data_IF_241982914562
#
_entry.id   IF_241982914562
#
_cell.length_a   1.000
_cell.length_b   1.000
_cell.length_c   1.000
_cell.angle_alpha   90.00
_cell.angle_beta   90.00
_cell.angle_gamma   90.00
#
_symmetry.space_group_name_H-M   'P 1'
#
loop_
_entity.id
_entity.type
_entity.pdbx_description
1 polymer ?
#
# COMPACT_ATOMS: atom_id res chain seq x y z
N UNK A 1 0.95 -4.80 21.71
CA UNK A 1 1.30 -5.54 19.91
C UNK A 1 1.75 -4.51 19.45
N UNK A 2 2.37 -3.98 18.13
CA UNK A 2 2.41 -3.41 17.19
C UNK A 2 1.50 -4.16 15.88
N UNK A 3 0.68 -3.71 15.64
CA UNK A 3 -0.21 -4.19 14.06
C UNK A 3 0.70 -3.18 13.00
N UNK A 4 0.84 -3.71 11.96
CA UNK A 4 1.62 -3.06 10.83
C UNK A 4 0.44 -3.42 9.59
N UNK A 5 -0.58 -2.61 9.07
CA UNK A 5 -1.15 -2.93 8.14
C UNK A 5 -0.33 -2.46 6.25
N UNK A 6 -0.23 -2.76 5.58
CA UNK A 6 -0.46 -2.32 4.25
C UNK A 6 -1.23 -1.47 3.93
N UNK A 7 -1.80 -0.33 2.76
CA UNK A 7 -2.06 0.32 2.68
C UNK A 7 -3.40 -0.33 1.28
N UNK A 8 -2.51 -0.77 0.19
CA UNK A 8 -3.28 -1.27 -0.84
C UNK A 8 -4.24 -2.80 -0.65
N UNK A 9 -4.90 -2.82 -1.31
CA UNK A 9 -5.75 -4.10 -1.12
C UNK A 9 -5.85 -4.75 0.36
N UNK A 10 -4.97 -4.01 1.24
CA UNK A 10 -5.54 -4.37 2.84
C UNK A 10 -6.88 -3.36 3.30
N UNK A 11 -6.70 -2.22 3.44
CA UNK A 11 -7.13 -0.87 4.01
C UNK A 11 -8.05 -0.10 2.97
N UNK A 12 -7.37 0.04 1.60
CA UNK A 12 -8.11 0.32 0.52
C UNK A 12 -7.65 -0.39 -0.61
N UNK A 13 -8.85 -0.62 -0.97
CA UNK A 13 -9.32 -1.46 -2.50
C UNK A 13 -8.69 -0.53 -3.85
N UNK A 14 -7.19 -1.22 -4.61
CA UNK A 14 -7.17 -0.97 -5.76
C UNK A 14 -7.15 -1.54 -6.72
N UNK A 15 -6.97 -1.16 -7.76
CA UNK A 15 -6.83 -1.81 -9.26
C UNK A 15 -5.75 -1.22 -10.42
N UNK A 16 -5.21 -1.55 -10.39
CA UNK A 16 -4.30 -1.24 -11.76
C UNK A 16 -4.67 -0.96 -13.48
N UNK A 17 -5.96 -2.29 -13.06
CA UNK A 17 -6.76 -2.07 -14.86
C UNK A 17 -7.31 -0.74 -14.76
N UNK A 18 -7.97 0.10 -13.90
CA UNK A 18 -8.48 1.20 -13.73
C UNK A 18 -7.27 2.32 -14.46
N UNK A 19 -6.22 2.07 -13.70
CA UNK A 19 -5.45 3.33 -14.01
C UNK A 19 -5.18 2.99 -16.67
N UNK A 20 -4.76 1.95 -16.68
CA UNK A 20 -4.50 1.54 -17.88
C UNK A 20 -5.76 1.90 -18.28
N UNK A 21 -6.92 2.02 -18.12
CA UNK A 21 -8.30 2.31 -18.58
C UNK A 21 -8.28 3.61 -18.96
N UNK A 22 -7.94 4.47 -18.15
CA UNK A 22 -7.78 6.06 -17.85
C UNK A 22 -6.67 6.14 -19.59
N UNK A 23 -5.82 5.91 -19.02
CA UNK A 23 -4.68 6.38 -19.77
C UNK A 23 -4.94 5.57 -21.27
N UNK A 24 -5.42 4.41 -21.64
CA UNK A 24 -6.17 3.85 -23.29
C UNK A 24 -7.16 5.14 -23.69
N UNK A 25 -7.57 5.54 -22.75
CA UNK A 25 -8.81 6.68 -23.51
C UNK A 25 -7.93 7.80 -23.44
N UNK A 26 -6.98 8.09 -23.12
CA UNK A 26 -6.27 9.80 -23.02
C UNK A 26 -5.42 9.78 -24.25
N UNK A 27 -4.78 8.93 -23.71
CA UNK A 27 -3.26 8.52 -25.48
C UNK A 27 -4.11 7.67 -26.67
N UNK A 28 -5.22 6.87 -26.44
CA UNK A 28 -5.33 6.31 -27.66
C UNK A 28 -4.77 5.64 -27.90
N UNK A 29 -3.82 4.70 -26.91
CA UNK A 29 -3.28 3.58 -26.80
C UNK A 29 -3.99 2.18 -26.55
N UNK A 30 -3.98 1.32 -27.16
CA UNK A 30 -5.02 0.02 -27.09
C UNK A 30 -4.47 -0.38 -26.06
N UNK A 31 -5.91 -0.67 -25.27
CA UNK A 31 -5.58 -1.34 -23.56
C UNK A 31 -4.60 -2.90 -22.98
N UNK A 32 -5.22 -3.65 -24.62
CA UNK A 32 -4.26 -5.11 -24.63
C UNK A 32 -2.83 -4.53 -24.74
N UNK A 33 -2.30 -3.98 -25.43
CA UNK A 33 -1.09 -3.32 -25.85
C UNK A 33 -0.20 -2.51 -23.93
N UNK A 34 -1.05 -1.73 -23.50
CA UNK A 34 -0.54 -1.44 -22.33
C UNK A 34 -0.93 -2.56 -21.52
N UNK A 35 -1.79 -3.54 -21.09
CA UNK A 35 -1.60 -4.46 -19.93
C UNK A 35 -0.45 -5.21 -20.45
N UNK A 36 -0.41 -5.64 -21.05
CA UNK A 36 1.29 -6.29 -21.92
C UNK A 36 2.24 -6.09 -21.28
N UNK A 37 2.56 -4.18 -21.28
CA UNK A 37 3.71 -3.87 -21.21
C UNK A 37 4.04 -3.49 -19.92
N UNK A 38 2.49 -3.02 -19.16
CA UNK A 38 2.75 -2.24 -17.55
C UNK A 38 3.30 -3.77 -16.65
N UNK A 39 4.60 -2.82 -16.01
CA UNK A 39 4.76 -4.14 -14.87
C UNK A 39 5.14 -2.67 -13.58
N UNK A 40 4.96 -3.44 -12.56
CA UNK A 40 6.02 -2.39 -11.44
C UNK A 40 7.60 -2.83 -11.47
N UNK A 41 8.04 -1.96 -12.01
CA UNK A 41 10.05 -2.38 -12.40
C UNK A 41 10.08 -1.16 -11.78
N UNK A 42 11.24 -1.31 -12.14
CA UNK A 42 12.38 -0.29 -11.66
C UNK A 42 11.90 1.26 -11.39
N UNK A 43 11.31 2.03 -12.83
CA UNK A 43 10.91 3.11 -12.82
C UNK A 43 9.97 3.42 -11.46
N UNK A 44 8.43 2.31 -11.52
CA UNK A 44 8.02 2.63 -9.94
C UNK A 44 8.75 2.38 -8.68
N UNK A 45 9.64 1.57 -8.69
CA UNK A 45 10.31 1.46 -7.58
C UNK A 45 11.24 2.64 -6.73
N UNK A 46 11.58 3.56 -7.56
CA UNK A 46 12.66 4.72 -7.55
C UNK A 46 11.67 5.76 -7.16
N UNK A 47 10.34 5.99 -7.83
CA UNK A 47 9.46 6.85 -7.28
C UNK A 47 9.00 6.72 -6.55
N UNK A 48 8.82 5.31 -5.77
CA UNK A 48 8.30 4.27 -4.29
C UNK A 48 9.78 5.16 -3.32
N UNK A 49 10.86 4.95 -3.79
CA UNK A 49 11.75 5.53 -2.72
C UNK A 49 12.15 6.96 -2.96
N UNK A 50 11.14 8.04 -3.63
CA UNK A 50 11.24 9.18 -3.57
C UNK A 50 12.73 9.74 -4.22
N UNK A 51 13.69 8.90 -5.17
CA UNK A 51 14.69 8.97 -5.79
C UNK A 51 14.56 9.94 -7.42
N UNK A 52 12.98 9.39 -8.10
CA UNK A 52 12.95 10.49 -9.12
C UNK A 52 11.21 11.38 -8.78
N UNK A 53 11.35 12.26 -9.68
CA UNK A 53 10.41 13.43 -9.56
C UNK A 53 9.26 12.75 -10.09
N UNK A 54 8.13 13.50 -9.89
CA UNK A 54 6.61 13.22 -10.43
C UNK A 54 6.69 13.10 -12.19
N UNK A 55 7.11 14.37 -12.44
CA UNK A 55 7.17 14.57 -13.82
C UNK A 55 8.30 13.40 -14.57
N UNK A 56 9.16 13.18 -13.62
CA UNK A 56 10.47 11.88 -14.24
C UNK A 56 9.66 10.64 -14.37
N UNK A 57 8.73 10.68 -13.42
CA UNK A 57 8.68 9.06 -13.12
C UNK A 57 7.34 8.77 -14.44
N UNK A 58 6.33 10.18 -14.75
CA UNK A 58 5.49 10.13 -15.68
C UNK A 58 6.08 9.74 -17.46
N UNK A 59 7.53 10.82 -17.61
CA UNK A 59 8.05 10.24 -18.61
C UNK A 59 8.41 8.93 -18.78
N UNK A 60 9.27 8.67 -18.13
CA UNK A 60 9.61 7.32 -17.68
C UNK A 60 8.61 6.29 -18.20
N UNK A 61 7.62 6.57 -18.14
CA UNK A 61 6.45 5.06 -17.54
C UNK A 61 5.61 5.05 -19.00
N UNK A 62 5.38 6.70 -19.37
CA UNK A 62 4.94 7.14 -21.04
C UNK A 62 5.91 6.70 -21.71
N UNK A 63 7.40 6.95 -21.85
CA UNK A 63 8.46 5.92 -22.50
C UNK A 63 8.35 4.35 -23.03
N UNK A 64 7.95 4.10 -21.58
CA UNK A 64 8.12 2.36 -21.81
C UNK A 64 6.77 1.75 -21.92
N UNK A 65 5.70 2.49 -21.88
CA UNK A 65 4.37 1.68 -22.00
C UNK A 65 4.15 2.14 -24.06
N UNK A 66 4.89 3.25 -24.32
CA UNK A 66 4.71 3.55 -25.36
C UNK A 66 3.34 4.60 -25.88
N UNK A 67 2.68 5.58 -24.71
CA UNK A 67 2.40 6.04 -25.38
C UNK A 67 2.26 7.85 -24.47
N UNK A 68 1.54 8.81 -24.85
CA UNK A 68 1.83 10.21 -24.74
C UNK A 68 0.65 10.20 -24.29
N UNK A 69 1.19 11.50 -23.07
CA UNK A 69 0.28 11.76 -22.78
C UNK A 69 0.83 13.05 -21.40
N UNK A 70 -0.07 14.00 -21.37
CA UNK A 70 0.72 15.31 -20.52
C UNK A 70 0.62 14.94 -19.29
N UNK A 71 1.56 15.38 -18.34
CA UNK A 71 1.43 14.94 -17.27
C UNK A 71 0.10 15.14 -16.18
N UNK A 72 -0.57 15.91 -16.48
CA UNK A 72 -1.98 16.00 -16.03
C UNK A 72 -2.81 14.79 -16.22
N UNK A 73 -2.74 14.42 -17.63
CA UNK A 73 -3.51 13.19 -17.82
C UNK A 73 -3.01 11.88 -17.05
N UNK A 74 -1.71 12.13 -17.19
CA UNK A 74 -0.89 10.74 -16.52
C UNK A 74 -1.81 10.81 -15.19
N UNK A 75 -1.54 11.91 -14.47
CA UNK A 75 -1.57 11.97 -12.92
C UNK A 75 -2.97 11.33 -12.61
N UNK A 76 -4.25 12.20 -13.83
CA UNK A 76 -5.77 11.68 -13.48
C UNK A 76 -5.52 10.62 -13.41
N UNK A 77 -4.91 9.68 -14.64
CA UNK A 77 -5.09 7.93 -14.57
C UNK A 77 -4.29 7.34 -13.42
N UNK A 78 -3.59 7.92 -12.97
CA UNK A 78 -2.44 7.59 -11.89
C UNK A 78 -3.48 6.96 -10.84
N UNK A 79 -4.01 8.21 -10.21
CA UNK A 79 -5.22 8.41 -9.48
C UNK A 79 -6.06 7.38 -9.35
N UNK A 80 -6.65 7.10 -10.44
CA UNK A 80 -7.90 5.66 -10.46
C UNK A 80 -7.63 4.85 -10.11
N UNK A 81 -6.23 4.68 -9.66
CA UNK A 81 -6.32 3.33 -9.17
C UNK A 81 -7.40 3.03 -7.96
N UNK A 82 -7.05 4.30 -7.54
CA UNK A 82 -8.03 3.76 -5.81
C UNK A 82 -9.87 3.24 -5.76
N UNK A 83 -10.33 2.64 -5.54
CA UNK A 83 -12.23 1.72 -5.48
C UNK A 83 -12.59 2.45 -4.32
N UNK A 84 -12.13 2.37 -3.05
CA UNK A 84 -12.72 2.56 -1.47
C UNK A 84 -12.16 2.17 -0.65
N UNK A 85 -12.75 2.25 0.56
CA UNK A 85 -12.04 1.79 1.69
C UNK A 85 -13.01 0.20 2.31
N UNK A 86 -11.65 -0.41 2.71
CA UNK A 86 -12.43 -1.59 3.37
C UNK A 86 -12.87 -1.27 4.60
N UNK A 87 -14.23 -0.69 5.27
CA UNK A 87 -14.42 -0.67 6.35
C UNK A 87 -14.60 -1.51 7.54
N UNK A 88 -14.58 -2.61 7.26
CA UNK A 88 -14.68 -3.63 8.21
C UNK A 88 -12.80 -3.45 9.13
N UNK A 89 -11.78 -3.52 8.15
CA UNK A 89 -10.55 -3.64 8.30
C UNK A 89 -10.21 -2.07 9.26
N UNK A 90 -11.23 -0.42 8.60
CA UNK A 90 -11.27 -0.10 9.14
C UNK A 90 -11.76 0.08 10.95
N UNK A 91 -12.67 -0.50 11.12
CA UNK A 91 -13.46 -0.77 12.25
C UNK A 91 -12.44 -1.63 13.52
N UNK A 92 -11.24 -2.29 12.64
CA UNK A 92 -10.65 -3.31 13.65
C UNK A 92 -9.65 -2.54 13.83
N UNK A 93 -9.36 -1.55 12.79
CA UNK A 93 -7.88 -0.44 13.56
C UNK A 93 -8.31 0.11 14.68
N UNK A 94 -9.35 0.55 14.60
CA UNK A 94 -10.40 1.45 15.49
C UNK A 94 -10.33 0.66 17.06
N UNK A 95 -10.84 -0.84 16.93
CA UNK A 95 -11.19 -1.79 18.29
C UNK A 95 -9.42 -1.62 18.64
N UNK A 96 -8.03 -2.26 17.88
CA UNK A 96 -6.90 -2.70 18.37
C UNK A 96 -6.85 -1.38 19.23
N UNK A 97 -6.49 -0.06 18.95
CA UNK A 97 -6.15 1.38 19.64
C UNK A 97 -7.13 1.26 20.68
N UNK A 98 -8.48 1.04 20.61
CA UNK A 98 -9.10 1.20 22.17
C UNK A 98 -8.55 0.09 23.34
N UNK A 99 -8.08 -1.08 22.55
CA UNK A 99 -7.50 -2.02 23.44
C UNK A 99 -6.33 -1.90 23.92
N UNK A 100 -5.51 -0.46 23.17
CA UNK A 100 -4.32 -0.40 23.89
C UNK A 100 -3.06 -0.77 23.05
N UNK A 101 -3.38 -1.36 21.85
CA UNK A 101 -2.45 -1.57 21.02
C UNK A 101 -2.20 -0.36 19.82
N UNK A 102 -1.20 -0.42 19.57
CA UNK A 102 -0.42 0.54 18.79
C UNK A 102 -0.66 -0.37 16.98
N UNK A 103 -1.42 0.87 16.51
CA UNK A 103 -1.62 0.65 15.10
C UNK A 103 -0.89 1.39 13.95
N UNK A 104 -0.21 0.90 12.66
CA UNK A 104 0.09 1.79 11.63
C UNK A 104 0.22 0.95 10.61
N UNK A 105 0.17 2.19 9.90
CA UNK A 105 0.07 1.81 8.18
C UNK A 105 1.74 1.73 7.46
N UNK A 106 1.69 0.81 6.82
CA UNK A 106 3.16 0.86 5.89
C UNK A 106 3.41 0.69 4.58
N UNK A 107 3.36 1.45 3.50
CA UNK A 107 2.75 1.57 2.28
C UNK A 107 3.89 1.84 1.40
N UNK A 108 4.16 0.83 0.12
CA UNK A 108 4.74 1.16 -0.69
C UNK A 108 3.90 2.33 -1.48
N UNK A 109 4.50 3.54 -1.72
CA UNK A 109 3.28 4.64 -2.19
C UNK A 109 4.38 5.33 -3.16
N UNK A 110 3.94 6.65 -3.37
CA UNK A 110 4.28 7.57 -4.26
C UNK A 110 3.65 9.08 -4.09
N UNK A 111 4.43 10.01 -4.35
CA UNK A 111 3.39 11.31 -3.69
C UNK A 111 1.88 11.96 -4.47
N UNK A 112 2.06 11.85 -6.14
CA UNK A 112 1.00 11.47 -6.66
C UNK A 112 0.01 10.93 -6.37
N UNK A 113 -0.17 9.40 -5.73
CA UNK A 113 -1.25 9.06 -4.69
C UNK A 113 -1.52 9.48 -3.78
N UNK A 114 -0.61 10.06 -2.81
CA UNK A 114 -0.74 10.97 -1.70
C UNK A 114 -0.87 12.30 -1.55
N UNK A 115 -1.51 12.46 -2.91
CA UNK A 115 -2.55 13.86 -3.08
C UNK A 115 -3.29 13.95 -3.30
N UNK A 116 -4.13 12.63 -3.59
CA UNK A 116 -5.01 11.94 -4.03
C UNK A 116 -6.08 11.43 -2.57
N UNK A 117 -5.93 10.20 -2.06
CA UNK A 117 -6.26 9.22 -0.96
C UNK A 117 -6.52 9.73 0.29
N UNK A 118 -5.41 10.76 0.97
CA UNK A 118 -5.64 11.35 2.25
C UNK A 118 -7.03 12.15 1.98
N UNK A 119 -6.92 13.13 0.94
CA UNK A 119 -8.64 13.55 0.66
C UNK A 119 -9.86 13.21 0.75
N UNK A 120 -9.66 12.27 -0.14
CA UNK A 120 -10.86 11.48 -0.54
C UNK A 120 -11.12 10.07 0.10
N UNK A 121 -10.46 9.65 1.73
CA UNK A 121 -10.28 8.57 2.61
C UNK A 121 -10.34 9.18 3.77
N UNK A 122 -10.35 10.32 4.40
CA UNK A 122 -9.70 10.66 6.04
C UNK A 122 -9.74 9.87 6.91
N UNK A 123 -11.08 8.70 6.90
CA UNK A 123 -11.29 7.53 7.44
C UNK A 123 -9.45 6.47 7.62
N UNK A 124 -9.15 6.50 7.16
CA UNK A 124 -7.46 6.09 6.72
C UNK A 124 -6.76 6.36 7.67
N UNK A 125 -6.50 7.51 7.48
CA UNK A 125 -5.57 8.09 8.60
C UNK A 125 -6.18 8.61 10.38
N UNK A 126 -7.45 8.79 9.86
CA UNK A 126 -8.12 8.30 11.60
C UNK A 126 -7.81 7.07 12.12
N UNK A 127 -7.60 5.94 11.63
CA UNK A 127 -7.69 4.66 12.14
C UNK A 127 -6.41 4.56 13.05
N UNK A 128 -5.21 5.49 11.98
CA UNK A 128 -3.87 4.88 12.22
C UNK A 128 -3.26 5.55 13.20
N UNK A 129 -2.42 4.92 14.24
CA UNK A 129 -1.83 6.09 15.12
C UNK A 129 -0.24 6.65 14.14
N UNK A 130 -0.03 6.14 13.74
CA UNK A 130 0.68 6.95 12.51
C UNK A 130 1.03 6.19 10.90
N UNK A 131 1.31 6.83 10.18
CA UNK A 131 1.12 5.88 8.38
C UNK A 131 2.65 6.55 7.99
N UNK A 132 3.83 5.26 7.58
CA UNK A 132 4.80 5.29 6.73
C UNK A 132 4.79 5.05 5.29
N UNK A 133 5.25 5.86 4.68
CA UNK A 133 5.42 6.35 3.35
C UNK A 133 6.40 5.66 2.22
N UNK A 134 6.70 5.28 1.91
CA UNK A 134 7.73 4.53 1.31
C UNK A 134 8.81 5.93 0.89
N UNK A 135 7.58 6.43 0.26
CA UNK A 135 8.10 8.02 -0.51
C UNK A 135 9.46 9.01 0.53
N UNK A 136 8.73 9.01 1.55
CA UNK A 136 8.63 10.14 3.12
C UNK A 136 10.73 9.40 3.54
N UNK A 137 10.50 8.41 3.43
CA UNK A 137 11.64 7.30 4.31
C UNK A 137 12.76 6.91 3.28
N UNK A 138 12.64 6.80 2.48
CA UNK A 138 13.73 6.53 1.14
C UNK A 138 13.84 4.88 1.36
N UNK A 139 12.87 4.02 1.55
CA UNK A 139 12.86 2.71 1.43
C UNK A 139 11.59 2.05 1.33
N UNK A 140 11.57 0.95 0.96
CA UNK A 140 10.71 0.63 0.24
C UNK A 140 10.39 -0.96 0.61
N UNK A 141 9.36 -1.52 1.01
CA UNK A 141 9.03 -3.06 0.95
C UNK A 141 9.50 -3.77 -0.37
N UNK A 142 10.16 -4.73 -0.34
CA UNK A 142 10.47 -6.07 0.52
C UNK A 142 11.96 -5.77 1.40
N UNK A 143 12.48 -4.47 1.35
CA UNK A 143 13.59 -4.54 1.83
C UNK A 143 14.01 -4.53 3.36
N UNK A 144 14.97 -5.18 3.70
CA UNK A 144 14.58 -5.05 5.18
C UNK A 144 14.75 -4.06 6.10
N UNK A 145 15.30 -3.10 5.81
CA UNK A 145 15.54 -1.88 6.51
C UNK A 145 14.41 -1.14 6.30
N UNK A 146 12.98 -1.02 5.95
CA UNK A 146 11.95 -0.57 6.13
C UNK A 146 11.24 -1.22 7.10
N UNK A 147 11.73 -2.22 7.49
CA UNK A 147 10.91 -3.30 8.55
C UNK A 147 11.34 -2.66 9.98
N UNK A 148 13.26 -2.61 9.48
CA UNK A 148 13.41 -2.25 10.86
C UNK A 148 13.40 -1.28 11.65
N UNK A 149 13.39 -0.09 10.46
CA UNK A 149 12.91 1.26 10.46
C UNK A 149 11.46 1.35 11.88
N UNK A 150 10.56 0.64 10.80
CA UNK A 150 9.35 0.72 11.72
C UNK A 150 9.17 0.28 12.46
N UNK A 151 10.00 -0.43 13.35
CA UNK A 151 10.09 -1.19 14.56
C UNK A 151 10.78 -0.27 15.62
N UNK A 152 11.94 0.53 14.79
CA UNK A 152 12.93 0.70 15.66
C UNK A 152 11.87 2.33 16.31
N UNK A 153 11.65 3.14 14.97
CA UNK A 153 10.68 3.86 15.41
C UNK A 153 9.40 3.93 16.09
N UNK A 154 8.91 2.60 16.07
CA UNK A 154 7.57 2.51 17.13
C UNK A 154 8.14 1.67 18.36
N UNK A 155 9.08 1.61 18.81
CA UNK A 155 9.67 0.59 20.07
C UNK A 155 9.03 -0.87 20.35
N UNK A 156 9.49 -1.33 19.50
CA UNK A 156 8.89 -2.69 19.24
C UNK A 156 9.96 -3.75 18.80
N UNK A 157 9.74 -4.83 20.13
CA UNK A 157 10.39 -5.88 19.18
C UNK A 157 9.57 -6.56 17.76
N UNK A 158 10.43 -7.34 17.13
CA UNK A 158 9.85 -8.00 16.04
C UNK A 158 8.91 -9.08 16.00
N UNK A 159 9.23 -9.64 17.38
CA UNK A 159 8.06 -10.89 17.95
C UNK A 159 6.54 -9.93 18.32
N UNK A 160 6.50 -8.99 18.77
CA UNK A 160 5.55 -7.88 18.82
C UNK A 160 4.75 -7.40 18.43
N UNK A 161 5.26 -7.85 16.51
CA UNK A 161 5.04 -6.96 16.03
C UNK A 161 4.02 -7.69 14.96
N UNK A 162 2.66 -7.69 14.64
CA UNK A 162 1.87 -8.34 13.27
C UNK A 162 1.72 -7.63 11.88
N UNK A 163 1.83 -8.21 10.68
CA UNK A 163 1.96 -7.68 9.80
C UNK A 163 0.90 -8.29 8.47
N UNK A 164 0.19 -7.11 7.93
CA UNK A 164 -0.69 -7.64 7.03
C UNK A 164 -0.35 -7.07 6.14
N UNK A 165 0.07 -7.91 4.76
CA UNK A 165 0.19 -7.40 3.36
C UNK A 165 -0.38 -8.25 2.44
N UNK A 166 -0.89 -7.74 1.28
CA UNK A 166 -1.37 -8.58 -0.10
C UNK A 166 0.03 -9.22 -1.23
N UNK A 167 1.09 -8.71 -0.40
CA UNK A 167 2.05 -9.14 -1.48
C UNK A 167 3.39 -10.59 -0.83
N UNK A 168 3.39 -11.05 -1.39
CA UNK A 168 3.78 -12.39 -0.49
C UNK A 168 5.23 -12.51 -0.04
N UNK A 169 6.24 -11.26 -1.39
CA UNK A 169 7.47 -11.28 -1.08
C UNK A 169 7.36 -10.13 -0.04
N UNK A 170 6.69 -8.90 0.54
CA UNK A 170 6.64 -8.59 1.66
C UNK A 170 6.42 -9.22 2.87
N UNK A 171 5.47 -9.91 2.88
CA UNK A 171 5.22 -10.92 3.80
C UNK A 171 6.24 -11.73 4.65
N UNK A 172 7.06 -12.23 3.55
CA UNK A 172 8.28 -13.16 3.02
C UNK A 172 9.36 -12.72 4.22
N UNK A 173 10.00 -11.60 3.41
CA UNK A 173 10.60 -10.69 4.30
C UNK A 173 10.67 -10.58 5.38
N UNK A 174 9.50 -10.15 6.03
CA UNK A 174 8.85 -9.56 7.21
C UNK A 174 9.11 -11.00 8.19
N UNK A 175 8.42 -12.12 7.91
CA UNK A 175 8.92 -13.10 8.68
C UNK A 175 10.13 -13.63 8.76
N UNK A 176 11.13 -12.94 7.76
CA UNK A 176 12.50 -13.72 7.78
C UNK A 176 13.34 -12.67 9.26
N UNK A 177 12.56 -11.89 9.47
CA UNK A 177 12.75 -10.76 10.69
C UNK A 177 12.40 -11.14 12.04
N UNK A 178 11.70 -12.31 11.66
CA UNK A 178 10.75 -12.51 12.90
C UNK A 178 9.55 -11.87 13.31
N UNK A 179 8.89 -10.77 12.35
CA UNK A 179 7.82 -10.23 12.38
C UNK A 179 6.89 -11.07 11.88
N UNK A 180 5.47 -11.84 12.45
CA UNK A 180 4.50 -12.38 12.64
C UNK A 180 3.62 -11.95 11.18
N UNK A 181 3.30 -12.31 10.08
CA UNK A 181 3.45 -11.44 8.90
C UNK A 181 2.09 -12.84 8.40
N UNK A 182 1.25 -12.12 8.30
CA UNK A 182 -0.28 -12.50 7.42
C UNK A 182 -0.66 -11.87 6.32
N UNK A 183 -0.50 -13.25 4.99
CA UNK A 183 -0.83 -12.51 3.11
C UNK A 183 -2.40 -12.61 3.25
N UNK A 184 -3.05 -11.39 2.77
CA UNK A 184 -4.15 -11.06 2.64
C UNK A 184 -4.52 -11.18 1.26
N UNK A 185 -4.79 -12.39 1.29
CA UNK A 185 -4.81 -13.05 -0.61
C UNK A 185 -6.45 -12.27 -0.86
N UNK A 186 -7.67 -12.18 0.19
CA UNK A 186 -8.47 -11.55 -0.31
C UNK A 186 -9.40 -10.70 0.53
N UNK A 187 -10.32 -10.22 0.43
CA UNK A 187 -10.65 -9.51 1.73
C UNK A 187 -11.39 -9.76 3.46
N UNK A 188 -11.30 -10.65 3.29
CA UNK A 188 -11.74 -12.10 4.17
C UNK A 188 -10.86 -12.17 5.58
N UNK A 189 -9.45 -12.36 4.73
CA UNK A 189 -8.71 -12.78 5.75
C UNK A 189 -8.49 -11.68 6.83
N UNK A 190 -8.41 -10.59 6.87
CA UNK A 190 -8.09 -9.81 8.11
C UNK A 190 -9.22 -9.77 9.12
N UNK A 191 -10.59 -9.77 8.55
CA UNK A 191 -12.16 -10.09 9.32
C UNK A 191 -11.70 -11.18 9.79
N UNK A 192 -11.39 -12.75 9.44
CA UNK A 192 -11.68 -13.58 9.99
C UNK A 192 -10.52 -13.78 11.10
N UNK A 193 -9.58 -13.39 10.70
CA UNK A 193 -7.76 -13.32 11.58
C UNK A 193 -8.89 -13.24 12.94
N UNK A 194 -9.06 -11.51 13.03
CA UNK A 194 -9.70 -11.49 13.90
C UNK A 194 -10.37 -11.83 14.84
N UNK A 195 -11.91 -12.19 13.92
CA UNK A 195 -13.29 -12.91 14.58
C UNK A 195 -12.56 -14.59 15.15
N UNK A 196 -11.46 -14.94 14.61
CA UNK A 196 -10.74 -16.26 15.72
C UNK A 196 -10.00 -16.26 16.68
N UNK A 197 -9.52 -14.72 17.42
CA UNK A 197 -8.78 -14.94 18.01
C UNK A 197 -9.89 -14.57 19.28
N UNK A 198 -10.97 -14.19 18.98
CA UNK A 198 -12.25 -13.69 19.79
C UNK A 198 -12.70 -15.06 20.60
N UNK A 199 -12.58 -16.06 19.83
CA UNK A 199 -13.42 -17.22 20.30
C UNK A 199 -12.15 -18.48 21.24
N UNK A 200 -10.68 -17.52 21.15
CA UNK A 200 -9.88 -18.07 21.90
C UNK A 200 -9.81 -17.71 23.43
N UNK A 201 -10.48 -16.51 23.51
CA UNK A 201 -10.29 -15.77 24.98
C UNK A 201 -11.04 -15.90 25.83
N UNK A 202 -12.11 -16.65 25.28
CA UNK A 202 -13.26 -17.34 25.89
C UNK A 202 -13.34 -18.69 26.11
N UNK A 203 -12.55 -19.44 25.91
CA UNK A 203 -12.36 -20.42 26.02
C UNK A 203 -11.37 -21.13 27.05
#
# INVERSE_FOLDING_TARGET
MLYIFDLGNVVIDIDFNRVLGVWSNLSGAPLATLRKRFELGHTVELHERGEISDEEFASRLCHELGMSLSFEQFSTGWQAIFIGVRKDVIDIMHRLRQEGHRVVILSNTNRLHCQFWPGEYPEVQQAADKIYLSQDIGMRKPEAAIYHHVLREEGFAASDALFFDDNAANVDAANALGIRSILVSDRQVVPDFFASQVFKQES
#
